data_IF_747964096928
#
_entry.id   IF_747964096928
#
_cell.length_a   1.000
_cell.length_b   1.000
_cell.length_c   1.000
_cell.angle_alpha   90.00
_cell.angle_beta   90.00
_cell.angle_gamma   90.00
#
_symmetry.space_group_name_H-M   'P 1'
#
loop_
_entity.id
_entity.type
_entity.pdbx_description
1 polymer ?
#
# COMPACT_ATOMS: atom_id res chain seq x y z
N UNK A 1 -28.74 12.77 14.73
CA UNK A 1 -27.62 12.33 13.92
C UNK A 1 -26.46 12.76 14.08
N UNK A 2 -25.40 12.41 14.91
CA UNK A 2 -24.36 13.10 15.81
C UNK A 2 -23.13 13.04 14.53
N UNK A 3 -23.18 14.22 13.86
CA UNK A 3 -21.69 14.10 12.91
C UNK A 3 -20.11 13.20 13.74
N UNK A 4 -19.93 11.99 13.18
CA UNK A 4 -18.94 11.34 13.56
C UNK A 4 -18.20 12.49 12.94
N UNK A 5 -17.45 12.92 13.86
CA UNK A 5 -16.28 13.74 13.28
C UNK A 5 -15.33 12.27 12.54
N UNK A 6 -15.35 12.50 11.66
CA UNK A 6 -14.18 11.81 10.63
C UNK A 6 -12.70 12.35 10.88
N UNK A 7 -12.25 12.31 12.27
CA UNK A 7 -11.21 12.34 12.98
C UNK A 7 -9.98 12.25 11.80
N UNK A 8 -9.60 13.13 10.66
CA UNK A 8 -8.80 12.45 9.86
C UNK A 8 -7.80 11.82 10.44
N UNK A 9 -7.64 10.35 10.03
CA UNK A 9 -6.79 9.12 10.44
C UNK A 9 -5.31 9.97 10.20
N UNK A 10 -4.58 10.00 11.56
CA UNK A 10 -3.21 10.66 11.47
C UNK A 10 -2.39 9.81 11.67
N UNK A 11 -1.93 9.50 10.61
CA UNK A 11 -0.85 7.94 10.99
C UNK A 11 0.04 8.31 11.41
N UNK A 12 0.71 9.62 11.52
CA UNK A 12 1.79 9.39 12.44
C UNK A 12 1.51 10.05 13.88
N UNK A 13 0.40 9.88 14.50
CA UNK A 13 0.25 9.86 15.97
C UNK A 13 -0.15 8.46 16.31
N UNK A 14 -0.31 7.55 15.59
CA UNK A 14 -0.41 6.22 16.25
C UNK A 14 0.31 4.56 15.97
N UNK A 15 1.89 5.09 16.31
CA UNK A 15 2.58 4.19 16.26
C UNK A 15 2.93 3.57 17.61
N UNK A 16 2.88 2.56 17.99
CA UNK A 16 2.62 2.10 19.49
C UNK A 16 3.76 1.00 19.18
N UNK A 17 4.29 0.64 18.22
CA UNK A 17 5.16 -0.67 17.48
C UNK A 17 6.68 0.16 16.60
N UNK A 18 7.10 -1.10 15.83
CA UNK A 18 8.52 -0.82 15.52
C UNK A 18 8.32 -0.07 13.79
N UNK A 19 9.11 0.95 13.41
CA UNK A 19 9.33 1.57 12.52
C UNK A 19 9.98 1.05 11.50
N UNK A 20 9.71 0.63 10.45
CA UNK A 20 10.41 0.44 9.29
C UNK A 20 10.55 1.20 7.91
N UNK A 21 11.64 1.82 7.26
CA UNK A 21 11.86 2.37 6.39
C UNK A 21 12.26 1.83 4.84
N UNK A 22 11.57 1.78 3.74
CA UNK A 22 11.75 1.45 2.59
C UNK A 22 12.15 2.15 1.42
N UNK A 23 13.14 1.90 -0.10
CA UNK A 23 13.79 2.95 -0.39
C UNK A 23 13.95 1.99 -1.96
N UNK A 24 13.91 2.35 -2.93
CA UNK A 24 13.76 1.01 -4.31
C UNK A 24 15.44 1.79 -4.94
N UNK A 25 16.04 0.48 -5.12
CA UNK A 25 17.41 0.43 -5.47
C UNK A 25 18.36 0.40 -3.74
N UNK A 26 17.92 -0.26 -3.02
CA UNK A 26 18.62 -0.33 -1.47
C UNK A 26 18.74 -2.43 -1.42
N UNK A 27 18.79 -2.69 -0.20
CA UNK A 27 19.10 -3.19 -0.41
C UNK A 27 18.56 -4.59 1.13
N UNK A 28 18.00 -5.94 0.94
CA UNK A 28 16.97 -6.08 1.78
C UNK A 28 17.92 -6.91 3.43
N UNK A 29 19.15 -6.78 3.29
CA UNK A 29 19.93 -6.97 4.27
C UNK A 29 20.34 -5.61 5.28
N UNK A 30 19.77 -4.72 4.68
CA UNK A 30 19.78 -3.93 5.56
C UNK A 30 18.87 -3.31 6.75
N UNK A 31 19.38 -3.31 7.98
CA UNK A 31 18.08 -3.05 8.97
C UNK A 31 17.17 -2.14 9.32
N UNK A 32 16.52 -2.04 8.00
CA UNK A 32 14.69 -1.28 7.65
C UNK A 32 15.01 0.33 8.21
N UNK A 33 16.05 0.68 8.81
CA UNK A 33 16.29 2.29 9.20
C UNK A 33 16.24 3.19 8.47
N UNK A 34 16.23 4.35 8.45
CA UNK A 34 15.71 5.85 7.57
C UNK A 34 16.99 5.49 6.52
N UNK A 35 18.23 5.42 7.34
CA UNK A 35 19.36 5.81 6.55
C UNK A 35 20.12 4.82 5.72
N UNK A 36 19.71 3.19 6.32
CA UNK A 36 19.26 2.16 5.42
C UNK A 36 18.55 1.82 5.52
N UNK A 37 17.23 1.93 4.47
CA UNK A 37 16.14 1.48 4.63
C UNK A 37 16.18 -0.33 3.68
N UNK A 38 15.30 -0.94 3.70
CA UNK A 38 15.23 -2.22 3.24
C UNK A 38 14.68 -1.73 1.29
N UNK A 39 14.87 -2.43 0.84
CA UNK A 39 14.50 -2.47 -0.73
C UNK A 39 13.05 -2.54 -1.68
N UNK A 40 12.09 -3.66 -0.81
CA UNK A 40 10.67 -3.85 -1.34
C UNK A 40 10.16 -3.81 -0.68
N UNK A 41 8.62 -3.15 -0.73
CA UNK A 41 7.71 -2.89 0.42
C UNK A 41 7.35 -4.16 1.32
N UNK A 42 7.06 -5.76 0.30
CA UNK A 42 7.33 -6.69 0.80
C UNK A 42 7.51 -7.09 2.11
N UNK A 43 8.95 -7.40 1.48
CA UNK A 43 10.21 -7.43 2.52
C UNK A 43 9.96 -6.88 3.85
N UNK A 44 9.49 -5.29 4.09
CA UNK A 44 9.64 -4.40 4.92
C UNK A 44 7.96 -5.70 5.64
N UNK A 45 7.27 -5.97 5.16
CA UNK A 45 6.04 -6.27 5.48
C UNK A 45 6.21 -7.09 6.51
N UNK A 46 7.12 -8.02 5.83
CA UNK A 46 7.33 -9.52 6.30
C UNK A 46 8.52 -9.32 7.64
N UNK A 47 8.80 -8.12 8.04
CA UNK A 47 9.57 -7.47 9.29
C UNK A 47 8.70 -7.18 10.14
N UNK A 48 6.95 -7.14 10.25
CA UNK A 48 6.23 -6.54 10.94
C UNK A 48 6.02 -7.74 11.89
N UNK A 49 5.04 -7.26 12.68
CA UNK A 49 4.20 -8.17 14.03
C UNK A 49 3.32 -7.69 14.25
N UNK A 50 2.38 -8.45 14.29
CA UNK A 50 0.92 -8.83 14.03
C UNK A 50 0.31 -7.71 14.75
N UNK A 51 -0.47 -6.84 14.68
CA UNK A 51 -1.39 -6.09 15.94
C UNK A 51 -0.36 -5.05 16.56
N UNK A 52 0.97 -5.24 16.49
CA UNK A 52 2.10 -4.18 17.12
C UNK A 52 1.75 -2.75 17.09
N UNK A 53 0.76 -1.94 15.74
CA UNK A 53 1.20 -0.65 15.47
C UNK A 53 2.41 -0.23 14.48
N UNK A 54 2.42 -1.36 13.97
CA UNK A 54 3.65 -1.60 12.94
C UNK A 54 3.73 -0.39 11.80
N UNK A 55 4.76 0.88 11.56
CA UNK A 55 4.61 1.25 10.62
C UNK A 55 5.85 1.07 9.65
N UNK A 56 5.24 1.27 8.29
CA UNK A 56 6.00 0.79 7.06
C UNK A 56 6.02 2.20 6.44
N UNK A 57 7.36 3.13 6.22
CA UNK A 57 7.84 4.38 5.90
C UNK A 57 8.49 4.69 4.60
N UNK A 58 7.80 4.94 3.44
CA UNK A 58 8.13 4.96 2.24
C UNK A 58 9.05 5.68 1.32
N UNK A 59 10.20 6.17 1.63
CA UNK A 59 10.87 7.33 0.97
C UNK A 59 10.33 7.61 0.13
N UNK A 60 10.09 9.00 -0.49
CA UNK A 60 9.96 9.64 -1.66
C UNK A 60 10.66 9.70 -2.57
N UNK A 61 9.91 9.61 -3.98
CA UNK A 61 10.43 9.28 -5.63
C UNK A 61 11.24 7.46 -5.47
N UNK A 62 10.72 6.45 -3.93
CA UNK A 62 10.94 5.45 -4.27
C UNK A 62 9.49 4.69 -5.12
N UNK A 63 10.16 3.71 -6.54
CA UNK A 63 9.55 3.22 -7.36
C UNK A 63 9.64 1.87 -7.43
N UNK A 64 9.11 0.83 -7.21
CA UNK A 64 8.45 -0.72 -7.52
C UNK A 64 7.71 -1.28 -8.46
N UNK A 65 8.16 -2.07 -9.42
CA UNK A 65 7.15 -2.61 -10.25
C UNK A 65 6.76 -3.92 -9.98
N UNK A 66 5.30 -4.45 -9.50
CA UNK A 66 4.62 -5.79 -9.54
C UNK A 66 4.68 -6.30 -10.36
N UNK A 67 4.98 -7.68 -10.68
CA UNK A 67 5.56 -8.46 -12.17
C UNK A 67 4.41 -9.54 -12.20
N UNK A 68 3.84 -10.11 -10.74
CA UNK A 68 3.19 -11.15 -10.65
C UNK A 68 2.45 -10.98 -9.67
N UNK A 69 1.75 -11.62 -9.49
CA UNK A 69 0.07 -12.26 -8.68
C UNK A 69 0.58 -12.33 -7.12
N UNK A 70 0.42 -11.86 -6.18
CA UNK A 70 0.33 -11.48 -5.23
C UNK A 70 2.38 -10.82 -4.98
N UNK A 71 2.58 -10.39 -5.78
CA UNK A 71 4.22 -9.72 -5.39
C UNK A 71 4.39 -8.61 -4.87
N UNK A 72 3.10 -7.99 -4.07
CA UNK A 72 3.33 -7.48 -2.51
C UNK A 72 1.91 -7.86 -1.89
N UNK A 73 2.28 -9.13 -0.67
CA UNK A 73 1.20 -9.72 -0.06
C UNK A 73 1.40 -8.95 1.56
N UNK A 74 0.01 -8.27 1.80
CA UNK A 74 -0.16 -7.76 3.19
C UNK A 74 -0.95 -9.18 4.06
N UNK A 75 0.33 -9.92 4.68
CA UNK A 75 0.06 -11.17 5.34
C UNK A 75 0.12 -10.18 7.14
N UNK A 76 0.37 -9.52 7.36
CA UNK A 76 0.64 -9.11 8.72
C UNK A 76 -0.67 -8.09 9.00
N UNK A 77 -1.16 -8.25 9.86
CA UNK A 77 -2.51 -7.62 10.25
C UNK A 77 -1.72 -6.23 11.13
N UNK A 78 -2.37 -5.25 11.35
CA UNK A 78 -2.77 -3.98 12.05
C UNK A 78 -1.53 -3.21 11.61
N UNK A 79 -0.77 -3.07 10.34
CA UNK A 79 0.17 -2.32 9.94
C UNK A 79 -0.13 -0.98 9.26
N UNK A 80 0.55 -0.28 9.04
CA UNK A 80 0.49 1.12 8.36
C UNK A 80 1.45 1.56 7.22
N UNK A 81 1.30 1.46 6.08
CA UNK A 81 2.01 2.20 5.52
C UNK A 81 2.09 3.86 4.58
N UNK A 82 2.97 4.27 5.10
CA UNK A 82 3.12 6.07 4.99
C UNK A 82 4.07 6.12 3.46
N UNK A 83 3.30 6.54 2.25
CA UNK A 83 4.35 7.27 1.35
C UNK A 83 4.77 8.54 2.15
N UNK A 84 5.97 8.78 1.83
CA UNK A 84 6.53 10.14 2.12
C UNK A 84 6.81 11.00 0.59
N UNK A 85 6.58 12.15 0.39
CA UNK A 85 6.67 13.28 -1.23
C UNK A 85 5.44 13.88 -1.66
N UNK A 86 4.95 14.84 -2.56
CA UNK A 86 4.50 15.22 -2.93
C UNK A 86 4.38 15.09 -5.00
N UNK A 87 3.16 15.11 -4.76
CA UNK A 87 2.67 14.80 -6.48
C UNK A 87 3.76 13.82 -7.41
N UNK A 88 4.37 13.86 -8.23
CA UNK A 88 5.72 12.77 -9.02
C UNK A 88 6.76 12.33 -7.69
N UNK A 89 6.53 12.45 -6.49
CA UNK A 89 7.99 12.20 -5.66
C UNK A 89 6.84 11.26 -4.48
N UNK A 90 5.59 11.16 -4.45
CA UNK A 90 4.90 10.14 -4.19
C UNK A 90 5.70 8.90 -4.19
N UNK A 91 5.58 7.72 -3.17
CA UNK A 91 5.95 6.20 -4.11
C UNK A 91 5.07 5.70 -4.72
N UNK A 92 5.36 5.05 -5.71
CA UNK A 92 4.84 4.42 -7.11
C UNK A 92 4.96 3.20 -7.06
N UNK A 93 3.74 2.27 -7.27
CA UNK A 93 4.11 1.42 -7.35
C UNK A 93 3.40 0.99 -9.31
N UNK A 94 4.42 0.24 -9.67
CA UNK A 94 3.62 0.02 -11.19
C UNK A 94 3.16 -1.73 -11.46
N UNK A 95 2.27 -1.90 -11.76
CA UNK A 95 1.70 -3.31 -12.68
C UNK A 95 2.46 -3.59 -13.72
N UNK A 96 3.51 -4.74 -13.91
CA UNK A 96 3.67 -4.37 -15.40
C UNK A 96 3.34 -5.94 -15.86
N UNK A 97 2.29 -6.52 -15.40
CA UNK A 97 1.82 -7.95 -15.97
C UNK A 97 0.05 -7.73 -16.20
N UNK A 98 -0.43 -8.44 -16.72
CA UNK A 98 -1.75 -8.48 -16.32
C UNK A 98 -2.44 -8.79 -15.28
N UNK A 99 -1.86 -9.80 -14.67
CA UNK A 99 -2.25 -10.50 -13.51
C UNK A 99 -1.30 -10.63 -12.31
N UNK A 100 -0.83 -8.98 -12.59
CA UNK A 100 0.23 -9.01 -11.43
C UNK A 100 -0.96 -8.38 -10.18
N UNK A 101 -0.61 -8.61 -8.56
CA UNK A 101 -2.22 -8.48 -7.78
C UNK A 101 -0.83 -7.94 -6.76
N UNK A 102 -1.30 -6.55 -5.81
CA UNK A 102 -1.45 -6.25 -4.66
C UNK A 102 -2.35 -6.90 -3.80
N UNK A 103 -2.09 -8.27 -2.60
CA UNK A 103 -2.69 -8.89 -2.06
C UNK A 103 -2.96 -8.26 -0.57
N UNK A 104 -4.54 -8.20 0.06
CA UNK A 104 -4.25 -7.84 1.55
C UNK A 104 -5.15 -8.74 2.14
N UNK A 105 -4.09 -9.60 2.79
CA UNK A 105 -5.07 -10.97 3.50
C UNK A 105 -4.94 -10.98 5.04
N UNK A 106 -4.61 -9.79 5.47
CA UNK A 106 -4.43 -9.35 7.21
C UNK A 106 -5.27 -8.09 7.11
N UNK A 107 -5.75 -8.22 8.60
CA UNK A 107 -6.83 -7.13 8.84
C UNK A 107 -6.24 -6.12 9.44
N UNK A 108 -7.13 -4.63 9.49
CA UNK A 108 -6.74 -2.83 9.62
C UNK A 108 -5.28 -2.82 8.85
N UNK A 109 -5.21 -3.43 7.96
CA UNK A 109 -4.02 -2.65 6.45
C UNK A 109 -4.68 -1.28 6.40
N UNK A 110 -3.62 -0.17 6.47
CA UNK A 110 -3.64 1.19 6.14
C UNK A 110 -2.81 1.36 4.79
N UNK A 111 -2.71 1.93 3.86
CA UNK A 111 -2.00 2.38 2.88
C UNK A 111 -2.00 3.83 2.64
N UNK A 112 -1.73 4.55 2.93
CA UNK A 112 -1.54 6.35 3.13
C UNK A 112 -0.40 7.11 2.23
N UNK A 113 -1.14 7.76 1.16
CA UNK A 113 -0.38 8.89 0.68
C UNK A 113 0.77 7.97 -0.51
N UNK A 114 0.02 6.68 -1.46
CA UNK A 114 1.07 6.04 -2.46
C UNK A 114 0.66 6.25 -3.81
N UNK A 115 0.83 5.75 -4.68
CA UNK A 115 0.60 6.14 -6.32
C UNK A 115 0.59 4.81 -6.34
N UNK A 116 -0.55 4.69 -7.22
CA UNK A 116 -0.46 3.00 -8.20
C UNK A 116 -0.79 3.43 -9.88
N UNK A 117 0.02 2.56 -10.78
CA UNK A 117 0.28 2.35 -11.95
C UNK A 117 -0.29 1.59 -12.30
N UNK A 118 -1.36 1.95 -13.37
CA UNK A 118 -1.61 0.45 -14.84
C UNK A 118 -0.41 1.01 -15.52
N UNK A 119 0.34 0.00 -16.08
CA UNK A 119 1.84 0.01 -16.50
C UNK A 119 1.60 -1.35 -17.77
N UNK A 120 0.14 -1.75 -17.84
CA UNK A 120 0.31 -3.11 -18.85
C UNK A 120 -1.38 -2.68 -19.22
N UNK A 121 -1.32 -3.54 -20.36
CA UNK A 121 -3.04 -3.08 -20.81
C UNK A 121 -3.61 -4.11 -20.12
N UNK A 122 -5.15 -4.02 -19.91
CA UNK A 122 -6.20 -4.67 -18.90
C UNK A 122 -5.89 -5.02 -17.83
N UNK A 123 -5.21 -4.42 -16.95
CA UNK A 123 -4.50 -5.32 -15.73
C UNK A 123 -5.66 -5.37 -14.75
N UNK A 124 -5.49 -7.00 -14.38
CA UNK A 124 -7.08 -7.61 -13.87
C UNK A 124 -7.76 -6.88 -12.98
N UNK A 125 -6.61 -6.56 -11.90
CA UNK A 125 -6.93 -5.88 -10.63
C UNK A 125 -5.52 -5.04 -10.05
N UNK A 126 -5.67 -4.32 -9.07
CA UNK A 126 -4.83 -3.48 -8.66
C UNK A 126 -4.53 -4.36 -7.38
N UNK A 127 -5.44 -4.20 -6.38
CA UNK A 127 -5.95 -4.80 -4.83
C UNK A 127 -7.13 -5.71 -5.07
N UNK A 128 -6.33 -6.86 -4.30
CA UNK A 128 -6.88 -8.14 -4.00
C UNK A 128 -7.53 -7.84 -2.48
N UNK A 129 -8.92 -7.78 -2.06
CA UNK A 129 -8.75 -7.81 -0.72
C UNK A 129 -9.24 -9.24 -0.01
N UNK A 130 -8.64 -9.99 0.92
CA UNK A 130 -9.24 -11.36 1.18
C UNK A 130 -10.15 -10.99 2.35
N UNK A 131 -10.65 -12.18 3.08
CA UNK A 131 -11.91 -12.09 3.58
C UNK A 131 -11.32 -11.94 4.52
N UNK A 132 -11.16 -10.33 4.85
CA UNK A 132 -10.70 -9.40 6.33
C UNK A 132 -11.16 -8.39 6.29
N UNK A 133 -11.52 -7.80 7.52
CA UNK A 133 -12.31 -6.29 8.08
C UNK A 133 -10.97 -5.30 8.20
N UNK A 134 -11.53 -4.24 8.04
CA UNK A 134 -10.17 -2.52 8.28
C UNK A 134 -9.50 -2.36 7.01
N UNK A 135 -9.20 -2.62 5.56
CA UNK A 135 -8.64 -2.39 4.68
C UNK A 135 -8.92 -0.96 4.65
N UNK A 136 -8.45 -0.21 4.20
CA UNK A 136 -7.89 1.43 3.88
C UNK A 136 -7.35 2.28 3.55
N UNK A 137 -7.56 3.13 2.64
CA UNK A 137 -6.96 4.14 1.51
C UNK A 137 -7.16 5.36 1.59
N UNK A 138 -6.20 5.76 2.14
CA UNK A 138 -6.04 7.13 2.09
C UNK A 138 -5.25 8.10 1.64
N UNK A 139 -5.53 9.38 1.03
CA UNK A 139 -4.99 9.95 0.43
C UNK A 139 -4.23 9.30 -0.95
N UNK A 140 -4.16 8.08 -1.67
CA UNK A 140 -3.03 7.57 -2.60
C UNK A 140 -4.40 8.17 -3.88
N UNK A 141 -3.46 7.90 -5.15
CA UNK A 141 -3.22 8.14 -6.00
C UNK A 141 -3.51 6.66 -7.15
N UNK A 142 -4.68 6.45 -8.10
CA UNK A 142 -4.55 5.59 -8.98
C UNK A 142 -4.52 6.23 -10.79
N UNK A 143 -3.34 5.71 -11.26
CA UNK A 143 -3.56 6.29 -12.91
C UNK A 143 -2.98 5.20 -14.09
N UNK A 144 -3.34 5.22 -15.25
CA UNK A 144 -2.50 4.78 -16.26
C UNK A 144 -1.61 5.81 -16.28
N UNK A 145 -0.08 4.09 -17.53
CA UNK A 145 1.28 4.94 -17.49
C UNK A 145 1.05 5.93 -18.82
N UNK A 146 -0.36 5.19 -19.29
CA UNK A 146 -0.53 5.86 -21.19
C UNK A 146 -2.29 5.38 -21.26
N UNK A 147 -2.87 6.20 -22.88
CA UNK A 147 -3.70 6.10 -23.04
C UNK A 147 -4.55 5.01 -23.33
N UNK A 148 -3.55 3.86 -23.66
CA UNK A 148 -3.90 2.80 -24.23
C UNK A 148 -3.71 1.39 -22.85
N UNK A 149 -3.49 2.14 -21.63
CA UNK A 149 -2.99 1.43 -20.64
C UNK A 149 -4.49 1.46 -19.65
N UNK A 150 -4.83 0.22 -18.80
CA UNK A 150 -6.10 0.34 -17.90
C UNK A 150 -6.04 -0.33 -16.64
N UNK A 151 -6.65 -0.03 -15.69
CA UNK A 151 -7.31 -0.98 -14.85
C UNK A 151 -8.76 -1.72 -15.13
N UNK A 152 -8.75 -2.76 -15.31
CA UNK A 152 -10.07 -3.17 -15.04
C UNK A 152 -11.30 -3.28 -13.99
N UNK A 153 -10.21 -3.40 -12.54
CA UNK A 153 -10.48 -3.20 -10.93
C UNK A 153 -9.86 -2.74 -10.83
N UNK A 154 -9.77 -1.29 -9.77
CA UNK A 154 -8.84 -0.89 -8.49
C UNK A 154 -9.03 -1.61 -7.75
N UNK A 155 -10.36 -1.99 -7.13
CA UNK A 155 -10.16 -2.78 -5.69
C UNK A 155 -11.20 -3.92 -5.93
N UNK A 156 -11.01 -5.16 -5.77
CA UNK A 156 -11.45 -6.37 -5.03
C UNK A 156 -11.68 -6.68 -4.07
N UNK A 157 -12.79 -6.98 -4.03
CA UNK A 157 -13.18 -7.66 -1.99
C UNK A 157 -13.89 -9.20 -2.39
N UNK A 158 -13.27 -9.99 -1.54
CA UNK A 158 -13.35 -11.22 -1.69
C UNK A 158 -15.25 -11.30 -0.51
N UNK A 159 -15.99 -12.77 -0.15
CA UNK A 159 -16.90 -13.00 0.23
C UNK A 159 -16.37 -12.67 1.89
N UNK A 160 -17.26 -12.13 2.55
CA UNK A 160 -16.72 -11.73 4.20
C UNK A 160 -15.73 -10.34 4.41
N UNK A 161 -15.25 -9.95 3.68
CA UNK A 161 -14.70 -8.93 3.75
C UNK A 161 -15.38 -7.53 4.10
N UNK A 162 -15.01 -6.68 5.04
CA UNK A 162 -15.82 -5.70 5.65
C UNK A 162 -15.07 -4.25 6.25
N UNK A 163 -15.28 -3.27 6.71
CA UNK A 163 -15.12 -2.11 7.35
C UNK A 163 -14.42 -1.67 6.62
N UNK A 164 -14.91 -1.28 5.07
CA UNK A 164 -13.22 -0.56 4.36
C UNK A 164 -13.75 1.45 4.04
N UNK A 165 -12.04 1.85 4.23
CA UNK A 165 -12.44 3.19 4.33
C UNK A 165 -11.53 3.80 3.24
N UNK A 166 -12.26 4.35 1.80
CA UNK A 166 -11.45 5.43 1.17
C UNK A 166 -11.77 6.74 1.49
N UNK A 167 -10.74 7.27 1.95
CA UNK A 167 -11.05 8.61 2.15
C UNK A 167 -9.95 9.68 1.20
N UNK A 168 -10.51 10.46 0.61
CA UNK A 168 -9.35 11.66 0.09
C UNK A 168 -8.45 10.96 -1.10
N UNK A 169 -8.80 10.22 -1.74
CA UNK A 169 -8.21 9.35 -3.12
C UNK A 169 -8.33 9.92 -4.05
N UNK A 170 -7.23 9.59 -5.50
CA UNK A 170 -7.57 10.23 -6.61
C UNK A 170 -7.90 9.23 -7.04
N UNK A 171 -8.85 8.77 -7.96
CA UNK A 171 -8.88 7.73 -8.65
C UNK A 171 -9.58 8.48 -10.19
#
# INVERSE_FOLDING_TARGET
>A
MTTQNFQAFNPFDTYAGNVFWVRSGQSDSNPGTFNRPFAPLDYAIGRCTANNGDQIHIKAGHTENISAASGVDFDVAGITVIGHGINQQRPTFSWTANTATLVVDAANTVLYNLTFIANFLDVAEMIDVGAVAGFQMHKCKVEDASSILNWLKVVVLASGASDFHFVGNII
#
